data_IF_387235483782
#
_entry.id   IF_387235483782
#
_cell.length_a   1.000
_cell.length_b   1.000
_cell.length_c   1.000
_cell.angle_alpha   90.00
_cell.angle_beta   90.00
_cell.angle_gamma   90.00
#
_symmetry.space_group_name_H-M   'P 1'
#
loop_
_entity.id
_entity.type
_entity.pdbx_description
1 polymer ?
#
# COMPACT_ATOMS: atom_id res chain seq x y z
N UNK A 1 12.97 -0.81 -9.53
CA UNK A 1 11.61 0.28 -8.37
C UNK A 1 12.40 0.08 -7.40
N UNK A 2 12.12 1.03 -6.24
CA UNK A 2 12.78 1.30 -4.62
C UNK A 2 11.27 1.40 -4.18
N UNK A 3 10.75 0.28 -3.67
CA UNK A 3 9.51 -0.03 -2.87
C UNK A 3 10.23 0.23 -1.27
N UNK A 4 9.44 1.38 -0.99
CA UNK A 4 9.66 1.98 0.15
C UNK A 4 8.42 2.69 0.79
N UNK A 5 8.21 2.33 1.60
CA UNK A 5 7.06 3.13 2.77
C UNK A 5 7.12 3.47 4.03
N UNK A 6 6.48 4.18 4.71
CA UNK A 6 6.29 4.57 5.91
C UNK A 6 5.18 4.40 6.63
N UNK A 7 5.76 3.84 8.19
CA UNK A 7 4.70 3.60 9.23
C UNK A 7 4.02 4.73 9.76
N UNK A 8 2.86 4.84 9.38
CA UNK A 8 2.26 5.67 9.84
C UNK A 8 1.70 5.56 11.39
N UNK A 9 1.73 5.85 12.43
CA UNK A 9 1.22 5.72 13.81
C UNK A 9 -0.16 7.15 13.97
N UNK A 10 -1.09 6.43 15.00
CA UNK A 10 -1.88 6.67 15.93
C UNK A 10 -2.13 7.98 14.86
N UNK A 11 -2.12 7.73 13.45
CA UNK A 11 -3.12 9.16 13.31
C UNK A 11 -4.33 8.37 11.80
N UNK A 12 -5.35 8.68 12.33
CA UNK A 12 -6.46 8.61 12.18
C UNK A 12 -6.72 9.27 10.76
N UNK A 13 -6.60 9.00 9.07
CA UNK A 13 -6.71 9.82 8.57
C UNK A 13 -8.35 10.15 8.44
N UNK A 14 -8.35 12.27 8.24
CA UNK A 14 -9.78 13.01 8.22
C UNK A 14 -10.80 12.28 7.42
N UNK A 15 -10.33 11.01 6.51
CA UNK A 15 -11.88 10.46 5.84
C UNK A 15 -11.03 9.18 6.09
N UNK A 16 -12.61 8.46 5.88
CA UNK A 16 -11.94 6.65 6.01
C UNK A 16 -11.66 6.68 4.42
N UNK A 17 -10.31 5.74 5.13
CA UNK A 17 -9.52 5.83 3.83
C UNK A 17 -9.32 4.18 3.65
N UNK A 18 -9.76 3.54 2.10
CA UNK A 18 -9.21 1.95 1.76
C UNK A 18 -8.41 1.64 1.75
N UNK A 19 -7.45 0.56 2.61
CA UNK A 19 -6.04 -0.15 1.98
C UNK A 19 -6.45 -0.40 0.19
N UNK A 20 -5.47 -0.16 -0.18
CA UNK A 20 -5.29 -0.56 -1.75
C UNK A 20 -5.66 -1.78 -2.22
N UNK A 21 -4.66 -2.53 -1.15
CA UNK A 21 -4.68 -3.88 -1.08
C UNK A 21 -6.05 -4.70 -0.75
N UNK A 22 -6.78 -4.76 -0.13
CA UNK A 22 -7.62 -5.20 0.41
C UNK A 22 -9.07 -4.62 0.68
N UNK A 23 -9.38 -3.17 0.38
CA UNK A 23 -10.04 -2.52 0.57
C UNK A 23 -10.73 -2.23 1.71
N UNK A 24 -10.37 -2.78 2.77
CA UNK A 24 -10.44 -2.65 4.12
C UNK A 24 -10.43 -1.11 4.62
N UNK A 25 -10.92 -0.50 5.46
CA UNK A 25 -10.64 0.68 6.11
C UNK A 25 -9.63 0.28 6.56
N UNK A 26 -8.40 1.21 6.50
CA UNK A 26 -6.76 1.46 6.94
C UNK A 26 -7.26 1.94 8.73
N UNK A 27 -6.07 1.31 9.65
CA UNK A 27 -7.10 1.39 11.02
C UNK A 27 -5.73 3.05 11.72
N UNK A 28 -5.98 2.76 12.71
CA UNK A 28 -4.90 4.20 13.47
C UNK A 28 -3.58 4.24 13.12
N UNK A 29 -2.90 2.70 12.71
CA UNK A 29 -1.64 2.34 12.37
C UNK A 29 -1.87 1.90 10.50
N UNK A 30 -1.17 2.53 9.90
CA UNK A 30 -0.98 1.76 8.49
C UNK A 30 0.34 2.25 7.49
N UNK A 31 0.58 1.47 6.84
CA UNK A 31 1.47 2.03 5.35
C UNK A 31 1.68 2.30 4.59
N UNK A 32 2.40 4.03 4.21
CA UNK A 32 1.80 4.78 3.32
C UNK A 32 3.48 4.56 1.93
N UNK A 33 2.98 3.98 0.99
CA UNK A 33 4.06 3.95 -0.08
C UNK A 33 4.19 5.47 -0.63
N UNK A 34 5.33 5.89 -0.39
CA UNK A 34 6.47 7.07 -0.44
C UNK A 34 6.00 7.38 -2.18
N UNK A 35 6.44 6.99 -2.64
CA UNK A 35 6.19 7.37 -4.34
C UNK A 35 4.88 7.48 -4.51
N UNK A 36 3.91 6.81 -4.18
CA UNK A 36 2.20 6.55 -4.54
C UNK A 36 0.73 7.65 -3.90
N UNK A 37 1.66 7.19 -2.24
CA UNK A 37 0.85 7.87 -1.49
C UNK A 37 -0.38 6.74 -1.40
N UNK A 38 -0.19 5.57 -1.38
CA UNK A 38 -1.05 4.44 -1.49
C UNK A 38 -0.96 4.04 0.01
N UNK A 39 -2.10 3.76 0.58
CA UNK A 39 -2.28 3.38 1.82
C UNK A 39 -2.81 2.08 2.35
N UNK A 40 -2.11 1.16 2.87
CA UNK A 40 -2.12 -0.17 3.06
C UNK A 40 -1.89 -0.31 4.75
N UNK A 41 -2.95 -1.52 4.91
CA UNK A 41 -3.45 -1.64 6.68
C UNK A 41 -1.58 -2.38 7.07
N UNK A 42 -0.74 -3.25 6.16
CA UNK A 42 0.33 -3.36 6.98
C UNK A 42 1.12 -4.02 5.68
N UNK A 43 2.30 -4.41 6.10
CA UNK A 43 3.02 -4.95 5.37
C UNK A 43 2.92 -6.30 4.32
N UNK A 44 1.77 -7.26 4.73
CA UNK A 44 1.50 -8.20 3.80
C UNK A 44 0.54 -7.42 2.82
N UNK A 45 -0.38 -6.39 3.09
CA UNK A 45 -0.97 -5.92 1.84
C UNK A 45 0.35 -5.40 0.74
N UNK A 46 0.99 -4.48 1.57
CA UNK A 46 2.29 -3.86 0.54
C UNK A 46 3.07 -4.96 -0.46
N UNK A 47 2.91 -6.34 0.78
CA UNK A 47 3.99 -7.12 -0.37
C UNK A 47 3.16 -7.45 -1.65
N UNK A 48 1.93 -7.57 -1.33
CA UNK A 48 0.97 -8.82 -1.99
C UNK A 48 0.89 -7.69 -3.28
N UNK A 49 0.89 -6.41 -3.08
CA UNK A 49 0.65 -5.31 -4.33
C UNK A 49 1.84 -5.00 -4.67
N UNK A 50 3.11 -4.80 -4.14
CA UNK A 50 4.61 -4.89 -5.30
C UNK A 50 4.92 -6.19 -5.60
N UNK A 51 3.66 -7.50 -5.44
CA UNK A 51 3.92 -8.69 -6.10
C UNK A 51 2.99 -8.70 -7.18
N UNK A 52 1.98 -8.10 -7.65
CA UNK A 52 0.92 -7.83 -8.12
C UNK A 52 1.33 -6.61 -9.42
N UNK A 53 2.14 -5.64 -8.94
CA UNK A 53 2.44 -4.64 -9.60
C UNK A 53 3.96 -5.34 -10.59
N UNK A 54 4.87 -6.34 -9.64
CA UNK A 54 6.04 -6.67 -10.68
C UNK A 54 5.23 -8.05 -11.70
N UNK A 55 4.49 -8.51 -11.24
CA UNK A 55 4.21 -9.51 -12.30
C UNK A 55 3.40 -8.62 -13.54
N UNK A 56 2.39 -7.70 -13.22
CA UNK A 56 1.91 -7.04 -14.44
C UNK A 56 2.88 -6.30 -15.15
N UNK A 57 4.01 -6.01 -15.45
CA UNK A 57 5.51 -5.26 -15.39
C UNK A 57 5.49 -6.46 -16.54
N UNK A 58 6.38 -7.76 -15.75
CA UNK A 58 6.69 -8.87 -16.95
C UNK A 58 5.59 -8.83 -17.75
N UNK A 59 4.26 -8.91 -17.91
CA UNK A 59 3.34 -8.86 -18.86
C UNK A 59 3.38 -7.94 -19.78
N UNK A 60 3.45 -6.86 -19.37
CA UNK A 60 3.75 -5.61 -20.36
C UNK A 60 4.89 -5.49 -21.24
N UNK A 61 5.74 -6.32 -20.89
CA UNK A 61 7.22 -6.07 -21.77
C UNK A 61 7.46 -7.41 -22.17
N UNK A 62 6.33 -7.99 -22.38
CA UNK A 62 6.10 -9.13 -23.00
C UNK A 62 5.23 -9.25 -24.61
#
# INVERSE_FOLDING_TARGET
MRFAFVLVNDRIPFRRIGCMQCSEPVSDSYLREIATGLRYCDHQCYALFCEVLAKDRVRAAS
#
